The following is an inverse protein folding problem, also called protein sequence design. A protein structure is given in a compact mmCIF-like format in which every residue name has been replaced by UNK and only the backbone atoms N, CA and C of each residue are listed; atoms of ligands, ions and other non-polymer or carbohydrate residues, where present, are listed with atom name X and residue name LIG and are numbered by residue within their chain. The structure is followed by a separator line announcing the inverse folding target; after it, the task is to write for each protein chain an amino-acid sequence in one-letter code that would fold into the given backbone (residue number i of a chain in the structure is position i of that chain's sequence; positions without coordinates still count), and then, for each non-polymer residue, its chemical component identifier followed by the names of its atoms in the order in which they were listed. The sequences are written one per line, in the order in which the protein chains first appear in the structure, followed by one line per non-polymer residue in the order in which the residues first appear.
data_IF_660331946294
#
_entry.id   IF_660331946294
#
_cell.length_a   1.000
_cell.length_b   1.000
_cell.length_c   1.000
_cell.angle_alpha   90.00
_cell.angle_beta   90.00
_cell.angle_gamma   90.00
#
_symmetry.space_group_name_H-M   'P 1'
#
loop_
_entity.id
_entity.type
_entity.pdbx_description
1 polymer ?
#
# COMPACT_ATOMS: atom_id res chain seq x y z
N UNK A 1 28.79 -7.02 8.13
CA UNK A 1 28.11 -5.80 8.71
C UNK A 1 28.53 -4.60 7.44
N UNK A 2 27.60 -4.46 6.89
CA UNK A 2 26.79 -3.33 5.99
C UNK A 2 26.69 -2.20 6.38
N UNK A 3 27.46 -1.53 6.58
CA UNK A 3 27.97 -0.19 7.49
C UNK A 3 26.34 1.39 6.28
N UNK A 4 25.45 1.29 6.91
CA UNK A 4 24.65 2.42 7.14
C UNK A 4 24.16 2.99 6.04
N UNK A 5 24.60 2.99 4.42
CA UNK A 5 23.93 2.85 2.98
C UNK A 5 23.17 2.21 2.11
N UNK A 6 23.03 1.43 2.77
CA UNK A 6 21.42 0.61 2.37
C UNK A 6 20.17 1.35 2.30
N UNK A 7 19.45 1.39 1.34
CA UNK A 7 17.85 1.44 1.08
C UNK A 7 17.35 0.18 1.08
N UNK A 8 16.31 -0.49 1.27
CA UNK A 8 15.11 -1.25 0.53
C UNK A 8 14.53 -0.70 0.13
N UNK A 9 13.88 -1.38 -0.65
CA UNK A 9 12.78 -0.88 -1.15
C UNK A 9 11.60 -2.16 -0.91
N UNK A 10 10.07 -2.23 -0.88
CA UNK A 10 9.13 -2.95 -0.99
C UNK A 10 7.99 -2.37 -1.48
N UNK A 11 7.64 -2.95 -2.50
CA UNK A 11 6.60 -2.32 -3.54
C UNK A 11 5.42 -3.08 -3.24
N UNK A 12 4.08 -2.42 -2.96
CA UNK A 12 2.66 -3.16 -3.08
C UNK A 12 1.48 -2.27 -4.23
N UNK A 13 1.35 -3.56 -5.06
CA UNK A 13 0.64 -3.22 -6.26
C UNK A 13 -0.54 -4.38 -6.16
N UNK A 14 -1.69 -4.19 -7.25
CA UNK A 14 -2.34 -5.02 -7.75
C UNK A 14 -2.73 -5.77 -7.18
N UNK A 15 -2.72 -5.32 -5.42
CA UNK A 15 -4.25 -6.56 -4.65
C UNK A 15 -5.36 -6.87 -5.39
N UNK A 16 -6.03 -6.04 -5.48
CA UNK A 16 -7.40 -5.64 -6.23
C UNK A 16 -8.44 -6.59 -5.26
N UNK A 17 -8.28 -6.15 -3.82
CA UNK A 17 -9.06 -7.07 -2.80
C UNK A 17 -10.55 -6.56 -3.27
N UNK A 18 -11.25 -7.75 -2.89
CA UNK A 18 -12.62 -7.66 -2.92
C UNK A 18 -13.20 -8.54 -4.47
N UNK A 19 -11.82 -8.70 -5.80
CA UNK A 19 -12.22 -9.64 -6.41
C UNK A 19 -12.38 -10.93 -6.78
N UNK A 20 -13.22 -11.43 -7.26
CA UNK A 20 -13.69 -12.86 -6.98
C UNK A 20 -13.10 -14.29 -8.06
N UNK A 21 -11.78 -13.65 -8.66
CA UNK A 21 -11.05 -14.74 -9.97
C UNK A 21 -10.21 -14.88 -9.06
N UNK A 22 -9.38 -14.82 -8.15
CA UNK A 22 -8.63 -15.91 -7.22
C UNK A 22 -8.94 -16.02 -5.78
N UNK A 23 -10.10 -15.01 -5.83
CA UNK A 23 -10.67 -15.07 -4.07
C UNK A 23 -9.79 -14.13 -3.10
N UNK A 24 -10.25 -13.99 -2.23
CA UNK A 24 -9.54 -13.11 -1.07
C UNK A 24 -8.32 -13.51 -0.35
N UNK A 25 -8.97 -14.77 0.30
CA UNK A 25 -8.02 -15.57 0.86
C UNK A 25 -6.71 -15.43 -0.11
N UNK A 26 -6.20 -16.12 -0.77
CA UNK A 26 -5.80 -16.49 -1.51
C UNK A 26 -5.00 -15.40 -1.98
N UNK A 27 -4.83 -14.04 -2.23
CA UNK A 27 -4.34 -12.91 -2.15
C UNK A 27 -3.78 -12.72 -0.91
N UNK A 28 -4.35 -12.96 -0.29
CA UNK A 28 -3.42 -12.51 0.80
C UNK A 28 -2.38 -13.39 1.32
N UNK A 29 -2.51 -14.63 1.38
CA UNK A 29 -1.97 -16.11 1.23
C UNK A 29 -0.63 -15.88 0.58
N UNK A 30 -0.42 -15.29 -0.57
CA UNK A 30 0.41 -14.69 -1.78
C UNK A 30 0.99 -13.43 -1.05
N UNK A 31 0.32 -12.39 -0.99
CA UNK A 31 1.05 -11.33 -0.03
C UNK A 31 1.58 -11.56 1.12
N UNK A 32 1.18 -12.31 2.12
CA UNK A 32 2.01 -13.08 3.10
C UNK A 32 3.35 -13.62 3.07
N UNK A 33 3.12 -14.36 2.07
CA UNK A 33 4.53 -15.58 1.53
C UNK A 33 5.42 -14.68 0.72
N UNK A 34 5.11 -13.38 -0.14
CA UNK A 34 6.10 -12.41 -0.63
C UNK A 34 6.86 -11.20 0.58
N UNK A 35 5.76 -11.18 1.46
CA UNK A 35 6.48 -10.16 2.54
C UNK A 35 7.13 -11.20 3.62
N UNK A 36 7.21 -12.41 4.32
CA UNK A 36 7.72 -13.48 4.18
C UNK A 36 9.25 -13.53 4.23
N UNK A 37 9.16 -13.54 2.72
CA UNK A 37 10.45 -13.97 1.67
C UNK A 37 11.12 -12.53 1.71
N UNK A 38 10.23 -11.36 1.74
CA UNK A 38 11.13 -9.68 1.72
C UNK A 38 12.03 -9.72 3.13
N UNK A 39 11.37 -10.37 4.41
CA UNK A 39 11.58 -10.45 5.72
C UNK A 39 12.97 -10.79 5.78
N UNK A 40 13.18 -12.41 5.16
CA UNK A 40 14.23 -13.21 5.03
C UNK A 40 15.57 -12.43 4.39
N UNK A 41 14.91 -11.58 3.17
CA UNK A 41 16.16 -10.82 2.66
C UNK A 41 16.50 -9.55 3.66
N UNK A 42 15.74 -9.03 4.05
CA UNK A 42 16.04 -7.88 4.38
C UNK A 42 16.95 -8.42 6.17
N UNK A 43 16.85 -9.75 6.55
CA UNK A 43 17.30 -10.69 7.85
C UNK A 43 19.13 -10.21 7.18
N UNK A 44 18.84 -10.83 6.16
CA UNK A 44 20.05 -11.46 5.51
C UNK A 44 21.13 -10.29 5.11
N UNK A 45 20.52 -9.08 5.37
CA UNK A 45 21.05 -7.94 4.85
C UNK A 45 22.02 -6.98 5.92
N UNK A 46 21.38 -7.46 7.19
CA UNK A 46 20.74 -6.87 8.46
C UNK A 46 20.57 -5.46 8.89
N UNK A 47 21.18 -4.70 9.93
CA UNK A 47 20.29 -3.37 9.70
C UNK A 47 20.33 -2.71 8.72
N UNK A 48 19.37 -1.99 8.43
CA UNK A 48 19.05 -1.13 7.01
C UNK A 48 18.78 0.18 8.07
N UNK A 49 19.20 0.81 7.02
CA UNK A 49 19.07 2.50 7.52
C UNK A 49 17.55 3.22 6.69
N UNK A 50 17.12 2.56 5.95
CA UNK A 50 16.06 3.35 5.38
C UNK A 50 15.03 1.98 4.66
N UNK A 51 13.91 1.82 4.92
CA UNK A 51 13.10 0.73 4.32
C UNK A 51 12.06 1.67 3.84
N UNK A 52 11.78 1.99 1.66
CA UNK A 52 10.50 2.71 2.10
C UNK A 52 9.26 1.72 1.14
N UNK A 53 8.35 1.16 1.73
CA UNK A 53 6.94 0.81 1.34
C UNK A 53 6.25 1.41 0.86
N UNK A 54 6.26 1.40 -0.76
CA UNK A 54 5.64 1.90 -1.03
C UNK A 54 4.03 0.98 -2.32
N UNK A 55 3.49 1.63 -2.18
CA UNK A 55 2.02 1.27 -2.58
C UNK A 55 1.93 2.38 -4.36
N UNK A 56 1.60 1.11 -5.22
CA UNK A 56 1.82 1.81 -6.94
C UNK A 56 0.33 1.42 -6.99
N UNK A 57 -0.71 1.56 -6.09
CA UNK A 57 -2.10 1.85 -6.24
C UNK A 57 -2.61 0.17 -6.47
N UNK A 58 -4.14 0.49 -6.45
CA UNK A 58 -4.70 -0.48 -7.34
C UNK A 58 -4.90 -2.00 -5.78
N UNK A 59 -5.22 -1.42 -4.73
CA UNK A 59 -5.09 -1.93 -3.83
C UNK A 59 -6.33 -2.76 -3.05
N UNK A 60 -7.09 -2.30 -3.70
CA UNK A 60 -8.90 -2.76 -3.63
C UNK A 60 -9.66 -2.73 -5.48
N UNK A 61 -10.35 -3.66 -5.37
CA UNK A 61 -10.72 -3.72 -6.85
C UNK A 61 -11.77 -2.99 -7.34
N UNK A 62 -12.51 -2.11 -5.96
CA UNK A 62 -13.73 -1.05 -6.10
C UNK A 62 -14.90 -2.00 -6.15
N UNK A 63 -16.13 -1.84 -6.93
CA UNK A 63 -17.23 -2.12 -6.70
C UNK A 63 -17.90 -2.03 -8.02
N UNK A 64 -17.44 -0.90 -9.05
CA UNK A 64 -18.54 -0.53 -10.00
C UNK A 64 -17.68 1.06 -10.69
N UNK A 65 -17.96 0.04 -12.03
CA UNK A 65 -16.94 1.61 -12.91
C UNK A 65 -16.16 1.64 -13.88
N UNK A 66 -15.74 0.75 -14.05
CA UNK A 66 -14.19 -0.22 -14.54
C UNK A 66 -15.04 -0.75 -15.84
N UNK A 67 -15.73 -1.94 -15.46
CA UNK A 67 -16.20 -2.63 -16.04
C UNK A 67 -17.66 -3.20 -16.12
N UNK A 68 -18.37 -3.78 -16.85
CA UNK A 68 -20.10 -3.77 -16.60
C UNK A 68 -19.90 -4.84 -15.89
N UNK A 69 -19.51 -6.04 -15.88
CA UNK A 69 -19.50 -7.30 -14.84
C UNK A 69 -19.26 -7.40 -13.76
N UNK A 70 -18.16 -5.50 -13.35
CA UNK A 70 -17.91 -5.58 -12.36
C UNK A 70 -18.24 -5.98 -10.75
N UNK A 71 -19.50 -5.35 -10.81
CA UNK A 71 -20.55 -5.23 -9.23
C UNK A 71 -21.10 -6.97 -8.95
N UNK A 72 -20.70 -8.01 -10.41
CA UNK A 72 -20.88 -9.65 -10.51
C UNK A 72 -19.55 -10.42 -9.95
N UNK A 73 -18.62 -9.86 -9.79
CA UNK A 73 -17.34 -10.17 -9.64
C UNK A 73 -16.55 -9.54 -8.30
N UNK A 74 -16.80 -9.49 -7.16
CA UNK A 74 -16.75 -9.32 -6.43
C UNK A 74 -17.12 -10.06 -5.41
N UNK A 75 -16.25 -10.49 -4.28
CA UNK A 75 -16.79 -11.08 -3.18
C UNK A 75 -16.85 -10.38 -1.85
N UNK A 76 -16.06 -8.85 -2.32
CA UNK A 76 -16.01 -7.97 -0.64
C UNK A 76 -16.82 -6.58 -1.12
N UNK A 77 -17.84 -6.19 -0.18
CA UNK A 77 -18.09 -5.29 -0.33
C UNK A 77 -17.07 -3.97 -0.10
N UNK A 78 -17.43 -2.49 -0.24
CA UNK A 78 -16.11 -1.63 -0.33
C UNK A 78 -15.79 -1.43 0.90
N UNK A 79 -16.61 -1.50 2.00
CA UNK A 79 -16.44 -1.28 3.70
C UNK A 79 -15.41 -2.13 3.32
N UNK A 80 -15.49 -3.51 3.30
CA UNK A 80 -14.69 -4.44 4.00
C UNK A 80 -13.14 -4.71 2.53
N UNK A 81 -13.03 -4.52 1.46
CA UNK A 81 -12.05 -4.18 0.88
C UNK A 81 -11.00 -2.50 1.72
N UNK A 82 -11.50 -2.16 2.10
CA UNK A 82 -11.01 -0.68 2.81
C UNK A 82 -9.88 -1.50 3.87
N UNK A 83 -11.33 -2.08 5.02
CA UNK A 83 -10.87 -2.16 5.89
C UNK A 83 -9.79 -3.38 5.93
N UNK A 84 -9.41 -4.64 4.97
CA UNK A 84 -8.69 -4.83 4.35
C UNK A 84 -7.26 -4.89 4.08
N UNK A 85 -7.42 -3.73 2.89
CA UNK A 85 -6.03 -3.24 2.80
C UNK A 85 -5.41 -2.49 3.57
N UNK A 86 -6.21 -1.36 4.66
CA UNK A 86 -5.47 -0.78 5.60
C UNK A 86 -4.49 -1.92 6.78
N UNK A 87 -5.49 -2.54 7.05
CA UNK A 87 -4.65 -4.03 7.46
C UNK A 87 -3.56 -4.30 7.32
N UNK A 88 -3.43 -4.39 5.71
CA UNK A 88 -2.28 -5.56 5.03
C UNK A 88 -1.04 -4.38 5.18
N UNK A 89 -1.92 -2.99 4.78
CA UNK A 89 -0.39 -1.59 5.23
C UNK A 89 0.31 -1.68 6.35
N UNK A 90 -0.94 -1.48 7.40
CA UNK A 90 -0.45 -1.62 8.70
C UNK A 90 0.75 -2.86 9.50
N UNK A 91 -0.20 -4.34 8.89
CA UNK A 91 0.67 -5.23 8.97
C UNK A 91 2.47 -5.37 8.60
N UNK A 92 2.04 -4.53 7.06
CA UNK A 92 3.65 -4.32 6.43
C UNK A 92 4.58 -3.43 7.44
N UNK A 93 4.03 -2.42 7.81
CA UNK A 93 4.74 -1.75 8.19
C UNK A 93 5.32 -2.40 9.57
N UNK A 94 3.99 -3.06 10.48
CA UNK A 94 4.58 -3.36 11.81
C UNK A 94 5.70 -4.56 11.45
N UNK A 95 5.52 -5.38 10.38
CA UNK A 95 6.56 -6.35 9.82
C UNK A 95 8.23 -5.87 9.76
N UNK A 96 7.83 -4.71 9.09
CA UNK A 96 9.32 -4.01 8.42
C UNK A 96 9.93 -3.03 9.96
N UNK A 97 9.25 -3.03 11.36
CA UNK A 97 9.43 -2.26 12.08
C UNK A 97 11.03 -2.40 12.69
N UNK A 98 11.36 -3.85 12.79
CA UNK A 98 12.67 -4.21 14.02
C UNK A 98 13.59 -4.29 12.74
N UNK A 99 13.66 -3.99 11.75
CA UNK A 99 14.80 -3.82 10.64
C UNK A 99 15.09 -2.99 10.11
N UNK A 100 14.47 -1.35 10.80
CA UNK A 100 15.24 -0.58 9.94
C UNK A 100 15.40 0.72 11.01
N UNK A 101 16.06 1.79 10.39
CA UNK A 101 16.43 2.87 11.04
C UNK A 101 15.33 3.88 11.30
N UNK A 102 14.50 3.92 9.71
CA UNK A 102 13.62 4.84 9.49
C UNK A 102 12.94 3.79 8.86
N UNK A 103 11.44 4.21 8.16
CA UNK A 103 10.55 3.54 7.53
C UNK A 103 9.78 4.81 6.40
N UNK A 104 9.98 4.34 5.23
CA UNK A 104 9.17 6.03 4.42
C UNK A 104 8.05 5.03 3.86
N UNK A 105 6.69 5.19 4.74
CA UNK A 105 5.74 4.42 3.76
C UNK A 105 4.83 5.65 2.39
N UNK A 106 4.47 5.53 1.47
CA UNK A 106 4.72 6.38 0.34
C UNK A 106 3.23 5.39 -0.75
N UNK A 107 2.79 6.47 -1.40
CA UNK A 107 2.01 5.82 -2.64
C UNK A 107 1.72 6.71 -3.61
N UNK A 108 0.84 6.34 -4.33
CA UNK A 108 0.10 7.25 -5.60
C UNK A 108 -1.43 6.62 -5.76
N UNK A 109 -1.89 7.56 -6.24
CA UNK A 109 -3.50 7.22 -6.52
C UNK A 109 -3.17 6.18 -7.92
N UNK A 110 -4.03 5.24 -8.02
CA UNK A 110 -4.37 4.41 -9.33
C UNK A 110 -5.76 4.04 -9.80
N UNK A 111 -6.13 3.61 -10.67
CA UNK A 111 -7.44 3.64 -11.17
C UNK A 111 -8.82 2.77 -10.67
N UNK A 112 -8.39 1.79 -9.95
CA UNK A 112 -9.26 1.28 -9.28
C UNK A 112 -9.64 1.39 -7.86
N UNK A 113 -8.61 2.75 -7.27
CA UNK A 113 -9.00 3.84 -5.61
C UNK A 113 -9.79 4.86 -6.15
N UNK A 114 -10.20 5.08 -7.38
CA UNK A 114 -11.04 6.48 -7.80
C UNK A 114 -12.18 5.60 -7.13
N UNK A 115 -12.72 6.63 -6.24
CA UNK A 115 -13.75 6.32 -5.31
C UNK A 115 -15.25 6.63 -6.15
N UNK A 116 -15.14 7.64 -6.99
CA UNK A 116 -16.25 8.46 -7.03
C UNK A 116 -16.50 8.15 -8.91
N UNK A 117 -16.99 7.29 -9.69
CA UNK A 117 -17.28 6.64 -11.22
C UNK A 117 -18.90 6.86 -11.29
N UNK A 118 -19.03 7.30 -12.50
CA UNK A 118 -20.54 7.11 -12.96
C UNK A 118 -20.93 5.87 -13.83
N UNK A 119 -21.76 5.76 -14.18
CA UNK A 119 -22.37 4.34 -15.02
C UNK A 119 -21.16 3.94 -15.99
N UNK A 120 -20.94 5.20 -16.52
CA UNK A 120 -20.47 5.70 -18.31
C UNK A 120 -19.11 5.54 -17.86
N UNK A 121 -18.37 4.68 -16.36
CA UNK A 121 -17.36 5.16 -16.06
C UNK A 121 -16.12 6.46 -16.26
N UNK A 122 -17.00 7.74 -16.09
CA UNK A 122 -16.57 8.75 -15.96
C UNK A 122 -15.98 9.28 -14.42
N UNK A 123 -15.10 9.74 -13.94
CA UNK A 123 -15.03 10.58 -12.51
C UNK A 123 -15.77 11.57 -12.08
N UNK A 124 -16.75 11.31 -11.39
CA UNK A 124 -17.37 12.74 -10.93
C UNK A 124 -16.78 13.65 -10.09
N UNK A 125 -16.13 13.56 -9.10
CA UNK A 125 -15.26 14.36 -8.24
C UNK A 125 -13.50 14.63 -8.67
N UNK A 126 -13.25 14.31 -8.37
CA UNK A 126 -11.10 14.24 -8.76
C UNK A 126 -11.24 12.23 -8.88
N UNK A 127 -10.17 12.46 -9.80
CA UNK A 127 -9.25 11.10 -9.78
C UNK A 127 -8.44 11.17 -8.28
N UNK A 128 -8.08 12.33 -7.50
CA UNK A 128 -7.33 12.06 -6.12
C UNK A 128 -8.43 11.70 -5.48
N UNK A 129 -9.91 11.86 -5.26
CA UNK A 129 -10.44 11.42 -4.62
C UNK A 129 -10.44 9.61 -4.69
N UNK A 130 -9.33 9.31 -4.05
CA UNK A 130 -8.73 7.78 -4.40
C UNK A 130 -8.78 7.49 -2.94
N UNK A 131 -8.95 5.71 -3.19
CA UNK A 131 -8.55 4.97 -2.01
C UNK A 131 -7.01 4.62 -1.42
N UNK A 132 -6.63 4.48 -2.70
CA UNK A 132 -5.20 4.22 -2.33
C UNK A 132 -4.24 5.03 -1.72
N UNK A 133 -4.80 6.09 -1.65
CA UNK A 133 -4.05 7.41 -0.85
C UNK A 133 -4.72 7.68 0.33
N UNK A 134 -6.14 7.93 0.74
CA UNK A 134 -6.77 7.56 1.54
C UNK A 134 -6.51 6.49 2.79
N UNK A 135 -6.16 5.09 2.09
CA UNK A 135 -5.23 4.20 3.11
C UNK A 135 -4.07 5.10 3.86
N UNK A 136 -3.56 5.61 2.96
CA UNK A 136 -2.47 5.67 3.86
C UNK A 136 -2.14 7.18 4.66
N UNK A 137 -2.97 7.98 4.13
CA UNK A 137 -3.73 9.10 5.15
C UNK A 137 -4.12 8.42 6.51
N UNK A 138 -5.05 7.63 6.27
CA UNK A 138 -5.34 7.08 7.44
C UNK A 138 -4.67 6.10 8.69
N UNK A 139 -3.88 5.76 7.66
CA UNK A 139 -2.83 4.63 8.35
C UNK A 139 -1.84 5.26 9.23
N UNK A 140 -0.92 6.86 8.24
CA UNK A 140 -0.49 8.24 8.85
C UNK A 140 -1.55 8.48 10.09
N UNK A 141 -2.59 8.81 10.25
CA UNK A 141 -3.87 9.47 11.27
C UNK A 141 -3.12 8.27 12.64
N UNK A 142 -3.50 6.85 12.25
CA UNK A 142 -3.38 5.86 13.57
C UNK A 142 -1.79 5.77 14.09
N UNK A 143 -1.15 5.60 13.03
CA UNK A 143 0.86 5.64 13.39
C UNK A 143 1.04 6.94 14.18
N UNK A 144 0.19 8.12 14.10
CA UNK A 144 0.81 9.25 14.83
C UNK A 144 0.50 9.41 15.87
N UNK A 145 -0.38 8.50 16.81
CA UNK A 145 -1.36 8.79 17.88
C UNK A 145 -0.16 7.10 19.06
N UNK A 146 0.80 6.73 18.07
CA UNK A 146 1.23 5.68 19.24
C UNK A 146 2.66 6.05 18.65
N UNK A 147 3.64 6.10 19.99
CA UNK A 147 4.97 6.49 19.76
C UNK A 147 5.76 5.02 18.92
N UNK A 148 4.94 3.92 19.32
CA UNK A 148 5.76 2.73 18.20
C UNK A 148 6.17 3.12 17.00
N UNK A 149 5.48 3.94 16.55
CA UNK A 149 5.67 4.34 14.96
C UNK A 149 6.37 5.87 14.75
N UNK A 150 7.27 6.14 15.54
CA UNK A 150 7.81 7.48 15.51
C UNK A 150 9.12 7.34 14.48
N UNK A 151 9.19 6.25 13.88
CA UNK A 151 10.56 6.41 12.99
C UNK A 151 10.08 5.89 11.85
N UNK A 152 8.61 5.91 11.27
CA UNK A 152 8.05 5.90 10.24
C UNK A 152 7.87 7.71 9.86
N UNK A 153 7.91 7.52 8.24
CA UNK A 153 7.03 8.90 7.86
C UNK A 153 6.07 8.41 6.77
N UNK A 154 5.19 9.29 6.86
CA UNK A 154 3.86 8.99 5.78
C UNK A 154 4.90 10.08 3.95
N UNK A 155 4.86 9.82 3.27
CA UNK A 155 4.60 10.81 2.40
C UNK A 155 3.99 10.55 1.13
N UNK A 156 2.69 11.47 0.99
CA UNK A 156 1.72 10.93 0.10
C UNK A 156 2.14 12.13 -0.97
N UNK A 157 2.05 12.19 -2.29
CA UNK A 157 1.73 13.23 -2.91
C UNK A 157 0.90 14.16 -3.46
N UNK A 158 0.43 15.25 -4.05
CA UNK A 158 -1.15 16.07 -4.32
C UNK A 158 -1.04 15.48 -5.37
N UNK A 159 -0.69 14.67 -6.40
CA UNK A 159 -0.81 14.72 -7.93
C UNK A 159 -0.33 12.95 -7.66
N UNK A 160 -0.61 12.48 -9.63
CA UNK A 160 -0.30 11.14 -9.92
C UNK A 160 1.30 10.84 -9.70
N UNK A 161 1.98 11.71 -9.40
CA UNK A 161 3.76 11.64 -9.22
C UNK A 161 4.18 11.60 -8.18
N UNK A 162 4.77 10.43 -7.58
CA UNK A 162 5.88 11.32 -6.37
C UNK A 162 7.23 10.73 -6.62
N UNK A 163 8.26 12.21 -6.37
CA UNK A 163 9.79 11.68 -6.57
C UNK A 163 9.92 11.70 -4.89
N UNK A 164 10.43 10.61 -4.92
CA UNK A 164 11.36 10.10 -3.37
C UNK A 164 12.56 10.19 -3.57
N UNK A 165 13.20 10.91 -2.90
CA UNK A 165 14.81 11.09 -2.75
C UNK A 165 15.11 10.06 -1.66
N UNK A 166 15.43 8.99 -2.19
CA UNK A 166 16.68 8.02 -1.77
C UNK A 166 17.21 8.19 -1.26
N UNK A 167 18.44 7.75 -0.22
CA UNK A 167 19.65 8.21 0.61
C UNK A 167 20.56 8.02 -0.82
N UNK A 168 21.42 9.18 -1.07
CA UNK A 168 22.27 9.32 -2.37
C UNK A 168 23.21 8.45 -2.06
N UNK A 169 23.24 7.55 -3.08
CA UNK A 169 24.20 6.63 -3.34
C UNK A 169 25.47 7.76 -3.65
N UNK A 170 26.08 7.91 -3.25
CA UNK A 170 27.35 8.56 -3.66
C UNK A 170 28.69 7.80 -3.74
#
# INVERSE_FOLDING_TARGET
KIKGDTAYIFTMSDWQLGKDDLGVEKTVERYDKALDRAVQEVRSLGTIDEIYLLSMGDLTEGCYGFYDSQAHNISLNLSQQYHLARRLIMKTVDTFLPYANKIILSGVPANHGEMSRSGKGKVVTSRLDNSDTMHLEICEEIMNQNPRYDKVTVSIPEGFHHTLKIKSLT
#
